data_IF_844281902499
#
_entry.id   IF_844281902499
#
_cell.length_a   1.000
_cell.length_b   1.000
_cell.length_c   1.000
_cell.angle_alpha   90.00
_cell.angle_beta   90.00
_cell.angle_gamma   90.00
#
_symmetry.space_group_name_H-M   'P 1'
#
loop_
_entity.id
_entity.type
_entity.pdbx_description
1 polymer ?
#
# COMPACT_ATOMS: atom_id res chain seq x y z
N UNK A 1 36.47 -1.73 -1.39
CA UNK A 1 35.31 -2.21 -2.35
C UNK A 1 34.09 -2.01 -1.58
N UNK A 2 34.22 -2.23 -0.66
CA UNK A 2 32.62 -1.68 -0.11
C UNK A 2 32.63 -0.16 -0.16
N UNK A 3 33.20 0.80 -0.74
CA UNK A 3 32.83 2.27 -0.86
C UNK A 3 31.67 2.70 -1.92
N UNK A 4 31.77 1.76 -3.10
CA UNK A 4 31.41 1.94 -4.46
C UNK A 4 30.09 1.27 -4.40
N UNK A 5 29.88 0.03 -3.55
CA UNK A 5 27.97 -0.10 -3.27
C UNK A 5 27.33 0.74 -2.69
N UNK A 6 28.11 1.24 -1.46
CA UNK A 6 27.08 2.04 -0.49
C UNK A 6 27.08 3.73 -1.18
N UNK A 7 27.71 3.89 -2.30
CA UNK A 7 27.77 5.28 -3.12
C UNK A 7 26.25 4.96 -4.12
N UNK A 8 26.15 4.24 -4.48
CA UNK A 8 25.36 3.56 -6.05
C UNK A 8 23.95 3.26 -4.71
N UNK A 9 23.67 3.12 -3.76
CA UNK A 9 22.88 3.27 -2.67
C UNK A 9 22.09 4.61 -2.17
N UNK A 10 23.23 5.55 -2.73
CA UNK A 10 22.22 7.58 -2.68
C UNK A 10 21.59 7.45 -3.57
N UNK A 11 20.66 6.74 -3.06
CA UNK A 11 19.21 7.34 -4.50
C UNK A 11 18.69 8.83 -4.18
N UNK A 12 18.21 9.38 -5.20
CA UNK A 12 17.84 10.53 -5.28
C UNK A 12 17.10 11.36 -4.34
N UNK A 13 16.23 12.66 -3.39
CA UNK A 13 15.80 12.56 -2.90
C UNK A 13 14.27 12.54 -3.74
N UNK A 14 13.61 11.87 -2.88
CA UNK A 14 11.97 11.28 -3.30
C UNK A 14 11.24 12.69 -2.89
N UNK A 15 10.61 13.47 -4.13
CA UNK A 15 10.10 14.65 -3.43
C UNK A 15 8.23 13.97 -3.60
N UNK A 16 7.39 14.39 -2.87
CA UNK A 16 6.26 14.17 -2.83
C UNK A 16 5.37 14.64 -3.68
N UNK A 17 4.75 13.37 -4.44
CA UNK A 17 4.31 14.30 -6.07
C UNK A 17 2.73 13.03 -5.94
N UNK A 18 1.62 13.90 -6.50
CA UNK A 18 0.33 13.45 -6.75
C UNK A 18 0.49 11.94 -7.31
N UNK A 19 1.53 12.05 -8.03
CA UNK A 19 2.35 10.27 -8.66
C UNK A 19 2.20 9.61 -7.37
N UNK A 20 3.40 9.38 -6.71
CA UNK A 20 3.42 8.87 -5.30
C UNK A 20 2.52 8.87 -4.66
N UNK A 21 1.12 9.40 -4.53
CA UNK A 21 -0.59 9.21 -3.69
C UNK A 21 -1.03 8.95 -4.59
N UNK A 22 -0.90 8.79 -6.39
CA UNK A 22 -2.09 7.82 -6.93
C UNK A 22 -1.80 6.32 -6.90
N UNK A 23 -0.43 5.91 -6.79
CA UNK A 23 0.19 4.93 -7.14
C UNK A 23 0.22 4.13 -5.46
N UNK A 24 -0.23 4.98 -4.38
CA UNK A 24 -0.32 4.75 -3.22
C UNK A 24 -1.81 3.83 -3.02
N UNK A 25 -2.90 4.99 -3.53
CA UNK A 25 -4.23 4.57 -3.67
C UNK A 25 -4.30 3.59 -4.74
N UNK A 26 -3.69 3.03 -5.65
CA UNK A 26 -3.63 2.12 -6.42
C UNK A 26 -3.24 0.49 -5.65
N UNK A 27 -2.09 0.34 -5.37
CA UNK A 27 -1.91 -0.12 -4.24
C UNK A 27 -2.64 -0.62 -3.11
N UNK A 28 -3.60 0.33 -2.49
CA UNK A 28 -4.83 0.30 -1.18
C UNK A 28 -5.80 -0.47 -2.38
N UNK A 29 -6.23 -0.35 -3.61
CA UNK A 29 -7.59 -0.65 -4.03
C UNK A 29 -7.26 -2.22 -4.53
N UNK A 30 -5.57 -2.73 -4.93
CA UNK A 30 -5.41 -4.18 -4.95
C UNK A 30 -5.39 -4.72 -3.37
N UNK A 31 -5.13 -4.25 -2.66
CA UNK A 31 -4.41 -4.96 -1.20
C UNK A 31 -6.63 -5.04 -0.32
N UNK A 32 -7.19 -4.42 -0.75
CA UNK A 32 -8.93 -5.33 -0.68
C UNK A 32 -9.40 -5.32 -1.36
N UNK A 33 -9.00 -5.29 -2.51
CA UNK A 33 -9.94 -6.48 -3.60
C UNK A 33 -9.25 -7.56 -2.94
N UNK A 34 -7.86 -7.70 -2.76
CA UNK A 34 -7.36 -9.27 -2.11
C UNK A 34 -8.23 -9.77 -1.04
N UNK A 35 -7.46 -8.67 -0.13
CA UNK A 35 -8.65 -9.18 1.28
C UNK A 35 -9.87 -9.37 0.76
N UNK A 36 -10.43 -8.69 0.43
CA UNK A 36 -12.26 -8.95 0.24
C UNK A 36 -12.42 -10.84 -0.31
N UNK A 37 -11.45 -10.97 -1.11
CA UNK A 37 -11.18 -12.79 -1.28
C UNK A 37 -10.89 -13.15 -0.71
N UNK A 38 -9.66 -12.89 0.32
CA UNK A 38 -8.75 -14.09 0.96
C UNK A 38 -9.02 -14.21 2.23
N UNK A 39 -9.64 -12.62 3.01
CA UNK A 39 -9.64 -12.99 4.59
C UNK A 39 -11.03 -14.01 5.10
N UNK A 40 -10.73 -14.70 5.89
CA UNK A 40 -11.94 -15.85 6.09
C UNK A 40 -12.97 -15.24 7.25
N UNK A 41 -12.52 -14.31 7.90
CA UNK A 41 -13.46 -13.51 8.74
C UNK A 41 -13.38 -11.82 8.41
N UNK A 42 -14.32 -11.65 7.35
CA UNK A 42 -13.96 -10.25 6.99
C UNK A 42 -15.03 -9.22 7.37
N UNK A 43 -15.52 -9.61 8.00
CA UNK A 43 -16.99 -8.63 8.56
C UNK A 43 -16.67 -9.00 10.45
N UNK A 44 -16.13 -8.92 11.35
CA UNK A 44 -15.57 -9.47 12.60
C UNK A 44 -15.86 -7.47 13.04
N UNK A 45 -16.11 -7.65 14.33
CA UNK A 45 -16.47 -6.35 14.72
C UNK A 45 -15.31 -5.51 15.21
N UNK A 46 -15.43 -4.08 15.00
CA UNK A 46 -16.68 -3.18 15.64
C UNK A 46 -16.82 -3.24 14.13
N UNK A 47 -18.21 -3.16 13.12
CA UNK A 47 -18.87 -2.53 12.20
C UNK A 47 -18.65 -1.34 11.81
N UNK A 48 -18.46 -1.55 10.11
CA UNK A 48 -18.33 0.31 9.31
C UNK A 48 -20.13 0.51 9.60
N UNK A 49 -19.90 1.80 9.54
CA UNK A 49 -21.45 2.60 9.43
C UNK A 49 -22.14 2.61 8.25
N UNK A 50 -20.85 1.93 6.99
CA UNK A 50 -21.66 2.44 5.33
C UNK A 50 -20.97 0.50 4.96
N UNK A 51 -21.53 -0.40 5.41
CA UNK A 51 -20.96 -1.99 4.76
C UNK A 51 -21.05 -1.73 3.38
N UNK A 52 -22.06 -1.03 2.71
CA UNK A 52 -22.05 -1.25 1.16
C UNK A 52 -21.02 -0.60 0.38
N UNK A 53 -20.79 0.01 0.82
CA UNK A 53 -19.20 0.92 0.51
C UNK A 53 -18.04 0.12 0.38
N UNK A 54 -18.24 -0.51 1.85
CA UNK A 54 -16.77 -1.25 1.93
C UNK A 54 -17.23 -2.72 1.94
N UNK A 55 -17.49 -3.16 1.27
CA UNK A 55 -17.83 -4.73 0.40
C UNK A 55 -18.04 -5.84 1.87
N UNK A 56 -18.96 -5.12 2.95
CA UNK A 56 -18.98 -5.92 4.16
C UNK A 56 -18.07 -6.37 5.25
N UNK A 57 -17.35 -5.43 5.14
CA UNK A 57 -15.50 -5.43 5.84
C UNK A 57 -16.08 -4.69 7.26
N UNK A 58 -15.41 -5.37 8.18
CA UNK A 58 -15.71 -4.67 9.75
C UNK A 58 -14.32 -3.82 9.67
N UNK A 59 -14.12 -2.93 10.85
CA UNK A 59 -13.44 -1.87 11.15
C UNK A 59 -11.93 -2.93 11.00
N UNK A 60 -11.81 -3.89 11.53
CA UNK A 60 -10.30 -4.40 11.95
C UNK A 60 -9.86 -5.19 10.07
N UNK A 61 -11.00 -5.40 9.51
CA UNK A 61 -10.47 -5.88 7.98
C UNK A 61 -10.34 -4.95 7.09
N UNK A 62 -11.19 -3.70 7.33
CA UNK A 62 -10.60 -2.75 6.53
C UNK A 62 -9.24 -1.79 6.86
N UNK A 63 -8.76 -1.63 8.52
CA UNK A 63 -7.21 -1.60 9.08
C UNK A 63 -6.37 -2.71 8.21
N UNK A 64 -6.71 -3.66 8.31
CA UNK A 64 -5.72 -4.93 8.00
C UNK A 64 -5.28 -4.51 6.36
N UNK A 65 -6.35 -4.45 5.38
CA UNK A 65 -6.27 -4.39 3.85
C UNK A 65 -5.32 -2.84 3.46
N UNK A 66 -5.84 -1.88 4.47
CA UNK A 66 -5.12 -0.94 4.32
C UNK A 66 -4.08 -0.61 4.33
N UNK A 67 -3.22 -1.07 5.66
CA UNK A 67 -2.39 -1.39 6.47
C UNK A 67 -1.70 -2.21 5.52
N UNK A 68 -1.96 -3.51 4.50
CA UNK A 68 -1.68 -4.30 3.99
C UNK A 68 -0.74 -3.28 2.31
N UNK A 69 -2.22 -2.85 2.37
CA UNK A 69 -2.28 -1.68 0.88
C UNK A 69 -0.76 -0.83 1.07
N UNK A 70 -0.64 -0.09 2.04
CA UNK A 70 0.48 0.53 2.62
C UNK A 70 1.76 -0.01 2.54
N UNK A 71 2.11 -1.28 2.78
CA UNK A 71 3.12 -1.94 3.01
C UNK A 71 3.12 -2.09 1.19
N UNK A 72 2.74 -2.54 0.57
CA UNK A 72 2.70 -2.63 -0.87
C UNK A 72 3.45 -1.81 -1.57
N UNK A 73 2.26 -0.38 -0.89
CA UNK A 73 2.69 1.04 -2.00
C UNK A 73 4.01 1.52 -1.38
N UNK A 74 4.29 1.42 -0.13
CA UNK A 74 5.91 1.33 -0.26
C UNK A 74 7.25 0.81 -1.00
N UNK A 75 6.70 -0.64 -1.13
CA UNK A 75 7.54 -0.80 -1.65
C UNK A 75 7.74 -0.50 -3.44
N UNK A 76 6.39 -0.43 -3.84
CA UNK A 76 6.11 0.00 -5.16
C UNK A 76 6.74 1.17 -5.73
N UNK A 77 6.35 2.16 -4.49
CA UNK A 77 7.02 3.59 -4.76
C UNK A 77 8.58 3.86 -4.61
N UNK A 78 9.02 2.80 -3.39
CA UNK A 78 10.88 2.78 -3.32
C UNK A 78 11.38 2.34 -4.89
N UNK A 79 10.54 1.06 -5.13
CA UNK A 79 11.15 0.00 -6.41
C UNK A 79 11.19 1.24 -8.02
N UNK A 80 9.85 2.07 -7.74
CA UNK A 80 9.68 2.66 -8.92
C UNK A 80 10.77 3.99 -9.25
N UNK A 81 10.77 4.45 -7.67
CA UNK A 81 11.68 5.29 -7.09
C UNK A 81 13.50 5.07 -7.82
N UNK A 82 13.77 4.37 -7.26
CA UNK A 82 15.28 3.45 -7.45
C UNK A 82 15.06 3.14 -9.27
N UNK A 83 14.08 2.72 -10.12
CA UNK A 83 13.96 2.83 -11.20
C UNK A 83 14.54 4.01 -12.25
N UNK A 84 13.45 4.81 -11.80
CA UNK A 84 13.65 6.38 -12.30
C UNK A 84 12.45 6.57 -12.98
N UNK A 85 11.62 5.77 -12.72
CA UNK A 85 10.30 5.92 -13.02
C UNK A 85 9.53 6.45 -12.14
N UNK A 86 9.69 7.16 -11.07
CA UNK A 86 9.19 7.64 -10.35
C UNK A 86 10.06 8.86 -9.60
#
# INVERSE_FOLDING_TARGET
MFTSTLLAAATAPLEWSPYVGLTMIIANIIAIAFGKSTIKYPNAEPKLPSPNFFGGFGAPALLATTAFGHILGVGAILGLHNLGRL
#
